data_IF_003766013753
#
_entry.id   IF_003766013753
#
_cell.length_a   1.000
_cell.length_b   1.000
_cell.length_c   1.000
_cell.angle_alpha   90.00
_cell.angle_beta   90.00
_cell.angle_gamma   90.00
#
_symmetry.space_group_name_H-M   'P 1'
#
loop_
_entity.id
_entity.type
_entity.pdbx_description
1 polymer ?
#
# COMPACT_ATOMS: atom_id res chain seq x y z
N UNK A 1 -24.68 -13.86 17.81
CA UNK A 1 -24.82 -12.84 16.73
C UNK A 1 -24.04 -13.50 15.23
N UNK A 2 -24.66 -12.97 14.42
CA UNK A 2 -24.50 -13.52 12.97
C UNK A 2 -23.37 -12.55 12.88
N UNK A 3 -22.46 -13.70 11.65
CA UNK A 3 -21.20 -13.59 11.48
C UNK A 3 -21.37 -11.68 10.29
N UNK A 4 -20.52 -11.17 10.31
CA UNK A 4 -19.84 -9.57 10.14
C UNK A 4 -20.34 -10.03 8.50
N UNK A 5 -20.87 -9.28 7.56
CA UNK A 5 -21.12 -9.29 6.19
C UNK A 5 -20.48 -8.18 6.03
N UNK A 6 -19.29 -8.23 5.85
CA UNK A 6 -17.94 -7.60 5.43
C UNK A 6 -18.10 -7.57 3.53
N UNK A 7 -17.96 -6.51 2.60
CA UNK A 7 -17.61 -6.31 1.61
C UNK A 7 -16.53 -7.25 1.04
N UNK A 8 -15.67 -7.23 1.27
CA UNK A 8 -14.92 -8.13 0.89
C UNK A 8 -14.31 -9.18 2.15
N UNK A 9 -13.81 -10.33 1.85
CA UNK A 9 -13.24 -11.13 3.01
C UNK A 9 -11.44 -11.51 2.72
N UNK A 10 -10.65 -12.49 3.52
CA UNK A 10 -9.55 -12.38 3.19
C UNK A 10 -9.24 -13.57 1.97
N UNK A 11 -10.19 -14.38 1.43
CA UNK A 11 -10.15 -15.35 0.70
C UNK A 11 -10.26 -14.67 -0.84
N UNK A 12 -10.83 -13.16 -0.96
CA UNK A 12 -11.12 -12.11 -2.03
C UNK A 12 -10.01 -10.91 -2.15
N UNK A 13 -8.82 -11.28 -1.58
CA UNK A 13 -7.32 -10.43 -1.48
C UNK A 13 -6.52 -11.41 -2.68
N UNK A 14 -5.93 -11.17 -3.59
CA UNK A 14 -5.44 -12.24 -4.56
C UNK A 14 -4.75 -11.34 -5.23
N UNK A 15 -3.41 -11.33 -6.12
CA UNK A 15 -2.68 -10.84 -6.94
C UNK A 15 -2.24 -9.25 -6.15
N UNK A 16 -2.26 -8.15 -7.57
CA UNK A 16 -1.51 -7.02 -7.10
C UNK A 16 -2.23 -6.26 -6.30
N UNK A 17 -1.86 -5.34 -5.91
CA UNK A 17 -2.52 -4.24 -4.80
C UNK A 17 -1.63 -2.94 -5.01
N UNK A 18 -2.06 -1.89 -6.15
CA UNK A 18 -0.52 -1.18 -6.21
C UNK A 18 -1.11 -0.17 -5.02
N UNK A 19 -0.38 0.66 -4.20
CA UNK A 19 -0.28 1.56 -3.24
C UNK A 19 -0.44 3.13 -4.09
N UNK A 20 -1.82 3.76 -4.03
CA UNK A 20 -1.62 4.72 -4.54
C UNK A 20 -1.31 6.32 -3.66
N UNK A 21 -0.59 6.65 -4.69
CA UNK A 21 -0.06 8.40 -4.17
C UNK A 21 -1.67 8.72 -4.51
N UNK A 22 -1.96 10.03 -3.67
CA UNK A 22 -2.50 11.32 -3.79
C UNK A 22 -1.83 12.55 -4.87
N UNK A 23 -2.01 12.48 -6.22
CA UNK A 23 -1.86 12.98 -7.01
C UNK A 23 -2.11 14.58 -6.08
N UNK A 24 -1.02 15.87 -6.57
CA UNK A 24 -1.05 17.42 -6.46
C UNK A 24 -1.23 17.93 -7.32
N UNK A 25 -1.65 19.34 -7.08
CA UNK A 25 -1.89 20.56 -7.90
C UNK A 25 -0.66 21.18 -7.93
N UNK A 26 -0.08 21.86 -9.09
CA UNK A 26 0.99 22.69 -8.82
C UNK A 26 0.58 23.53 -7.87
N UNK A 27 1.80 24.13 -7.18
CA UNK A 27 1.81 24.78 -5.74
C UNK A 27 1.35 23.78 -4.32
N UNK A 28 1.13 23.12 -4.94
CA UNK A 28 0.20 22.35 -3.18
C UNK A 28 1.42 21.80 -2.38
N UNK A 29 2.93 22.17 -2.64
CA UNK A 29 3.77 22.83 -1.11
C UNK A 29 3.87 23.63 -0.25
N UNK A 30 2.60 24.58 -0.99
CA UNK A 30 2.50 26.57 -0.19
C UNK A 30 2.13 25.84 0.53
N UNK A 31 1.93 25.69 2.76
CA UNK A 31 0.78 25.66 3.17
C UNK A 31 -0.31 26.88 2.81
N UNK A 32 -0.29 27.46 2.36
CA UNK A 32 -1.13 28.66 1.39
C UNK A 32 -2.68 27.77 1.13
N UNK A 33 -2.14 26.92 -0.18
CA UNK A 33 -2.81 26.17 -1.08
C UNK A 33 -4.31 25.20 -0.62
N UNK A 34 -5.50 25.57 -1.14
CA UNK A 34 -6.33 24.19 -0.78
C UNK A 34 -6.80 24.29 -2.38
N UNK A 35 -7.26 23.05 -1.65
CA UNK A 35 -7.67 21.43 -2.48
C UNK A 35 -7.09 21.27 -3.57
N UNK A 36 -5.66 20.63 -2.78
CA UNK A 36 -4.70 20.59 -3.92
C UNK A 36 -4.75 19.17 -4.19
N UNK A 37 -5.42 18.41 -4.00
CA UNK A 37 -5.86 16.84 -5.11
C UNK A 37 -6.22 17.64 -6.49
N UNK A 38 -4.91 16.59 -7.49
CA UNK A 38 -5.30 16.68 -8.47
C UNK A 38 -6.62 15.26 -8.89
N UNK A 39 -7.66 15.68 -8.99
CA UNK A 39 -8.92 14.71 -9.45
C UNK A 39 -8.92 14.33 -11.20
N UNK A 40 -8.20 14.78 -11.85
CA UNK A 40 -8.21 14.75 -13.06
C UNK A 40 -6.63 13.32 -13.08
N UNK A 41 -5.89 13.19 -12.50
CA UNK A 41 -4.59 12.86 -12.79
C UNK A 41 -5.29 11.31 -12.00
N UNK A 42 -5.87 11.94 -10.99
CA UNK A 42 -6.42 10.77 -10.14
C UNK A 42 -7.20 9.45 -10.49
N UNK A 43 -7.74 9.86 -11.19
CA UNK A 43 -8.90 9.03 -12.30
C UNK A 43 -8.37 8.68 -13.36
N UNK A 44 -7.06 9.45 -13.94
CA UNK A 44 -6.20 9.24 -15.25
C UNK A 44 -5.49 7.89 -14.71
N UNK A 45 -5.07 7.75 -13.62
CA UNK A 45 -4.36 7.05 -12.82
C UNK A 45 -4.34 5.54 -12.54
N UNK A 46 -5.80 6.05 -12.19
CA UNK A 46 -6.51 4.64 -11.24
C UNK A 46 -7.24 3.87 -12.81
N UNK A 47 -7.89 4.58 -13.84
CA UNK A 47 -8.03 3.89 -15.07
C UNK A 47 -7.33 3.24 -15.33
N UNK A 48 -5.87 3.51 -15.54
CA UNK A 48 -4.89 3.32 -16.06
C UNK A 48 -4.08 1.73 -15.58
N UNK A 49 -4.46 1.96 -14.18
CA UNK A 49 -4.36 0.55 -13.27
C UNK A 49 -5.30 -0.58 -13.68
N UNK A 50 -6.52 -0.43 -13.98
CA UNK A 50 -7.47 -0.68 -13.29
C UNK A 50 -7.60 -1.40 -15.17
N UNK A 51 -7.13 -1.14 -16.37
CA UNK A 51 -6.55 -1.55 -17.59
C UNK A 51 -5.80 -2.10 -17.59
N UNK A 52 -4.55 -1.87 -16.92
CA UNK A 52 -3.49 -2.94 -16.65
C UNK A 52 -3.82 -3.94 -16.08
N UNK A 53 -5.32 -4.43 -15.52
CA UNK A 53 -5.29 -5.60 -14.81
C UNK A 53 -4.75 -5.66 -13.39
N UNK A 54 -4.64 -5.06 -12.76
CA UNK A 54 -4.45 -4.96 -11.20
C UNK A 54 -5.62 -5.92 -10.42
N UNK A 55 -5.67 -6.49 -9.47
CA UNK A 55 -6.59 -7.00 -9.15
C UNK A 55 -7.49 -6.34 -7.71
N UNK A 56 -6.68 -5.15 -7.20
CA UNK A 56 -6.73 -4.41 -6.29
C UNK A 56 -6.26 -2.69 -5.65
N UNK A 57 -6.73 -1.91 -5.05
CA UNK A 57 -6.26 -0.88 -4.84
C UNK A 57 -6.58 -0.59 -3.34
N UNK A 58 -4.96 -0.04 -2.96
CA UNK A 58 -4.99 0.32 -1.67
C UNK A 58 -4.36 2.37 -1.92
N UNK A 59 -4.92 3.06 -0.34
CA UNK A 59 -4.32 3.86 -0.54
C UNK A 59 -3.96 4.92 0.67
N UNK A 60 -3.97 6.22 0.70
CA UNK A 60 -3.72 6.75 2.41
C UNK A 60 -3.06 6.46 3.00
N UNK A 61 -1.71 6.02 2.64
CA UNK A 61 -0.74 5.44 3.56
C UNK A 61 0.54 6.87 3.88
N UNK A 62 1.74 6.30 3.82
CA UNK A 62 2.33 7.33 3.97
C UNK A 62 3.19 8.29 2.47
N UNK A 63 3.14 7.59 1.69
CA UNK A 63 3.47 8.49 0.44
C UNK A 63 1.97 8.73 0.15
N UNK A 64 0.80 8.27 0.48
CA UNK A 64 -0.81 8.78 -0.20
C UNK A 64 -0.80 9.95 0.84
N UNK A 65 0.28 10.35 1.63
CA UNK A 65 0.16 11.66 2.58
C UNK A 65 -1.32 11.85 3.50
N UNK A 66 -1.82 10.59 4.04
CA UNK A 66 -2.46 10.18 4.65
C UNK A 66 -2.46 11.06 6.49
N UNK A 67 -1.29 11.72 6.18
CA UNK A 67 -1.58 12.93 7.61
C UNK A 67 -0.99 13.86 6.98
N UNK A 68 -0.92 14.28 5.87
CA UNK A 68 -1.15 15.51 5.41
C UNK A 68 -2.20 16.60 4.58
N UNK A 69 -3.33 15.53 3.62
CA UNK A 69 -4.40 16.08 3.55
C UNK A 69 -5.29 16.28 4.86
N UNK A 70 -6.22 17.54 4.40
CA UNK A 70 -7.64 17.00 4.94
C UNK A 70 -8.15 16.87 5.23
N UNK A 71 -9.60 16.58 5.61
CA UNK A 71 -10.66 15.82 5.57
C UNK A 71 -11.26 16.14 4.65
N UNK A 72 -11.14 17.19 3.85
CA UNK A 72 -11.64 17.39 2.36
C UNK A 72 -11.29 16.72 1.50
N UNK A 73 -9.94 16.55 1.12
CA UNK A 73 -9.10 16.43 0.52
C UNK A 73 -9.52 14.66 0.21
N UNK A 74 -9.21 14.44 1.57
CA UNK A 74 -9.06 12.70 1.80
C UNK A 74 -11.02 12.72 1.41
N UNK A 75 -11.92 13.10 1.45
CA UNK A 75 -13.39 12.38 0.31
C UNK A 75 -13.32 12.84 -0.72
N UNK A 76 -12.31 13.93 -1.07
CA UNK A 76 -12.50 14.68 -2.63
C UNK A 76 -11.53 13.25 -3.73
N UNK A 77 -10.62 12.79 -2.68
CA UNK A 77 -9.63 11.86 -3.60
C UNK A 77 -10.07 10.35 -3.61
N UNK A 78 -11.05 10.18 -2.35
CA UNK A 78 -11.61 8.43 -2.79
C UNK A 78 -13.11 8.41 -3.01
N UNK A 79 -14.00 9.61 -3.18
CA UNK A 79 -14.87 9.57 -4.27
C UNK A 79 -14.60 9.47 -5.27
N UNK A 80 -13.53 10.42 -5.81
CA UNK A 80 -12.96 9.84 -7.69
C UNK A 80 -12.27 8.82 -7.38
N UNK A 81 -12.07 7.97 -7.08
CA UNK A 81 -11.08 6.87 -7.13
C UNK A 81 -12.78 5.79 -6.93
N UNK A 82 -13.19 6.02 -5.99
CA UNK A 82 -14.45 5.22 -6.31
C UNK A 82 -15.51 4.69 -7.41
N UNK A 83 -15.60 6.45 -7.54
CA UNK A 83 -16.52 6.46 -9.26
C UNK A 83 -15.83 6.15 -10.20
N UNK A 84 -14.20 6.25 -10.17
CA UNK A 84 -13.27 5.77 -11.07
C UNK A 84 -13.63 4.01 -11.42
N UNK A 85 -13.08 3.05 -10.52
CA UNK A 85 -13.14 1.92 -10.42
C UNK A 85 -14.47 1.72 -10.68
N UNK A 86 -15.75 2.51 -10.44
CA UNK A 86 -17.36 1.56 -10.79
C UNK A 86 -17.29 0.35 -10.40
N UNK A 87 -17.20 -0.40 -9.17
CA UNK A 87 -17.07 -1.58 -9.05
C UNK A 87 -16.30 -2.51 -9.44
N UNK A 88 -15.50 -2.08 -10.20
CA UNK A 88 -14.69 -3.22 -11.30
C UNK A 88 -13.73 -3.78 -10.45
N UNK A 89 -12.96 -3.50 -9.32
CA UNK A 89 -11.95 -3.95 -8.23
C UNK A 89 -12.19 -3.32 -7.01
N UNK A 90 -11.84 -3.80 -6.06
CA UNK A 90 -11.62 -3.95 -4.36
C UNK A 90 -10.84 -2.40 -3.97
N UNK A 91 -10.88 -1.72 -3.14
CA UNK A 91 -10.68 -0.41 -2.59
C UNK A 91 -10.25 -0.67 -1.00
N UNK A 92 -9.26 -0.58 -0.32
CA UNK A 92 -8.90 -0.38 0.72
C UNK A 92 -8.30 1.04 1.00
N UNK A 93 -9.16 2.25 1.48
CA UNK A 93 -9.04 3.54 1.72
C UNK A 93 -8.34 3.71 3.15
N UNK A 94 -6.91 4.31 3.33
CA UNK A 94 -6.45 4.92 4.56
C UNK A 94 -7.24 5.40 5.61
N UNK A 95 -7.63 4.96 7.10
CA UNK A 95 -8.38 5.93 7.49
C UNK A 95 -7.11 6.24 9.00
N UNK A 96 -6.15 5.90 9.32
CA UNK A 96 -5.09 6.41 10.09
C UNK A 96 -5.34 7.67 10.75
N UNK A 97 -5.35 7.88 12.04
CA UNK A 97 -5.57 9.40 12.90
C UNK A 97 -4.81 9.32 14.13
N UNK A 98 -5.01 10.05 15.02
CA UNK A 98 -3.82 10.18 15.93
C UNK A 98 -5.01 9.43 17.46
N UNK A 99 -5.82 9.19 17.00
CA UNK A 99 -6.84 8.49 17.95
C UNK A 99 -7.85 7.49 17.21
N UNK A 100 -8.64 6.70 18.59
CA UNK A 100 -9.62 5.97 17.97
C UNK A 100 -10.91 6.48 17.56
N UNK A 101 -11.30 7.81 18.18
CA UNK A 101 -13.04 8.11 18.22
C UNK A 101 -12.66 8.61 16.48
N UNK A 102 -11.95 9.11 16.24
CA UNK A 102 -11.53 10.00 14.58
C UNK A 102 -11.46 8.80 13.76
N UNK A 103 -10.67 8.15 14.01
CA UNK A 103 -10.46 6.65 12.95
C UNK A 103 -11.85 5.82 13.02
N UNK A 104 -12.59 5.62 14.03
CA UNK A 104 -14.00 5.44 13.52
C UNK A 104 -14.87 6.47 13.08
N UNK A 105 -14.71 7.60 13.26
CA UNK A 105 -15.82 8.45 12.16
C UNK A 105 -15.14 8.32 10.92
N UNK A 106 -13.59 8.40 10.53
CA UNK A 106 -13.53 8.20 9.14
C UNK A 106 -13.81 7.06 8.44
N UNK A 107 -13.59 5.88 9.10
CA UNK A 107 -13.93 4.09 8.81
C UNK A 107 -15.31 4.50 8.27
N UNK A 108 -16.37 4.41 9.06
CA UNK A 108 -17.66 5.00 8.41
C UNK A 108 -17.49 5.84 7.46
N UNK A 109 -16.94 7.08 7.20
CA UNK A 109 -17.27 7.56 6.27
C UNK A 109 -17.01 6.70 5.04
N UNK A 110 -15.66 6.34 5.05
CA UNK A 110 -15.24 5.79 4.00
C UNK A 110 -16.10 4.84 3.36
N UNK A 111 -16.53 3.98 4.52
CA UNK A 111 -17.74 2.72 4.20
C UNK A 111 -18.96 3.37 3.72
N UNK A 112 -19.26 4.35 3.74
CA UNK A 112 -20.45 5.13 3.23
C UNK A 112 -20.37 5.55 1.48
N UNK A 113 -18.89 6.10 1.23
CA UNK A 113 -18.71 6.32 0.00
C UNK A 113 -18.62 4.77 -1.00
N UNK A 114 -18.67 3.27 -0.08
CA UNK A 114 -18.20 2.14 -0.80
C UNK A 114 -17.33 1.27 -1.11
N UNK A 115 -15.75 2.17 -0.16
CA UNK A 115 -14.81 1.38 -0.21
C UNK A 115 -14.96 -0.04 0.24
N UNK A 116 -14.20 -1.21 -0.27
CA UNK A 116 -14.18 -2.49 0.03
C UNK A 116 -13.98 -2.71 1.86
N UNK A 117 -12.62 -1.91 2.06
CA UNK A 117 -12.31 -1.68 3.45
C UNK A 117 -11.70 -0.45 3.76
N UNK A 118 -10.95 -0.55 4.86
CA UNK A 118 -9.88 -0.09 5.73
C UNK A 118 -8.74 -0.16 5.32
N UNK A 119 -7.44 0.54 5.53
CA UNK A 119 -6.00 0.33 5.52
C UNK A 119 -5.71 0.99 6.69
N UNK A 120 -5.47 1.01 8.00
CA UNK A 120 -5.50 1.36 9.75
C UNK A 120 -4.06 0.58 10.09
N UNK A 121 -3.44 1.75 10.32
CA UNK A 121 -2.33 1.76 11.25
C UNK A 121 -2.64 2.28 12.36
N UNK A 122 -1.78 2.17 13.68
CA UNK A 122 -2.25 1.82 14.82
C UNK A 122 -2.09 3.78 14.90
N UNK A 123 -3.01 4.51 16.01
CA UNK A 123 -2.29 5.64 16.63
C UNK A 123 -0.68 6.40 16.98
N UNK A 124 0.10 7.28 16.60
CA UNK A 124 1.90 7.09 15.95
C UNK A 124 1.76 8.52 17.30
N UNK A 125 0.97 8.74 17.95
CA UNK A 125 1.25 9.92 18.73
C UNK A 125 2.24 9.60 20.40
N UNK A 126 1.43 8.66 21.12
CA UNK A 126 2.70 7.33 21.62
C UNK A 126 3.27 6.35 21.34
N UNK A 127 3.97 6.28 21.78
CA UNK A 127 3.99 4.27 21.52
C UNK A 127 3.08 3.58 22.19
N UNK A 128 2.52 2.70 21.14
CA UNK A 128 2.07 1.84 21.32
C UNK A 128 2.97 0.52 22.50
N UNK A 129 2.29 -0.03 23.55
CA UNK A 129 2.04 -1.63 23.80
C UNK A 129 0.94 -2.59 22.84
N UNK A 130 1.25 -3.78 23.23
CA UNK A 130 0.73 -4.79 22.84
C UNK A 130 -0.75 -4.75 23.03
N UNK A 131 -1.08 -4.50 24.32
CA UNK A 131 -2.67 -4.32 24.82
C UNK A 131 -3.21 -3.46 24.20
N UNK A 132 -2.71 -1.69 24.51
CA UNK A 132 -3.22 -0.57 23.88
C UNK A 132 -3.32 -0.92 22.03
N UNK A 133 -2.77 -1.94 21.38
CA UNK A 133 -2.73 -1.86 19.73
C UNK A 133 -3.44 -2.43 19.30
N UNK A 134 -4.18 -3.99 20.49
CA UNK A 134 -4.77 -4.57 20.16
C UNK A 134 -6.03 -4.08 20.52
N UNK A 135 -6.05 -3.28 21.51
CA UNK A 135 -7.47 -2.68 22.28
C UNK A 135 -8.26 -1.85 21.26
N UNK A 136 -7.37 -1.35 20.33
CA UNK A 136 -7.44 -0.11 19.63
C UNK A 136 -7.80 -1.08 18.43
N UNK A 137 -7.50 -2.10 17.83
CA UNK A 137 -8.48 -2.71 16.68
C UNK A 137 -9.78 -3.42 17.08
N UNK A 138 -10.07 -3.76 18.59
CA UNK A 138 -10.93 -4.36 19.35
C UNK A 138 -12.07 -3.28 18.79
N UNK A 139 -11.51 -1.81 19.57
CA UNK A 139 -12.81 -0.98 19.62
C UNK A 139 -13.12 -0.66 17.96
N UNK A 140 -12.08 -0.74 16.87
CA UNK A 140 -12.67 0.09 15.72
C UNK A 140 -14.05 -1.49 14.88
N UNK A 141 -12.78 -2.96 15.49
CA UNK A 141 -13.78 -3.97 14.89
C UNK A 141 -15.51 -4.23 15.36
N UNK A 142 -15.38 -3.36 16.74
CA UNK A 142 -16.22 -3.21 17.49
C UNK A 142 -17.69 -2.07 16.63
N UNK A 143 -17.14 -0.78 16.87
CA UNK A 143 -17.51 0.03 16.01
C UNK A 143 -18.05 0.40 14.66
N UNK A 144 -16.97 -0.41 13.77
CA UNK A 144 -17.29 -0.54 12.46
C UNK A 144 -17.02 -2.85 11.69
N UNK A 145 -18.36 -2.96 12.32
CA UNK A 145 -18.29 -4.59 12.29
C UNK A 145 -18.54 -4.77 10.83
N UNK A 146 -19.16 -4.14 9.85
CA UNK A 146 -19.34 -4.59 8.65
C UNK A 146 -17.96 -3.87 7.60
N UNK A 147 -17.26 -3.66 7.78
CA UNK A 147 -15.73 -2.71 7.35
C UNK A 147 -14.91 -3.55 7.49
N UNK A 148 -14.43 -4.42 6.45
CA UNK A 148 -12.96 -5.15 6.24
C UNK A 148 -11.97 -4.18 6.75
N UNK A 149 -10.80 -4.33 7.54
CA UNK A 149 -9.91 -3.90 8.16
C UNK A 149 -8.34 -4.67 7.19
N UNK A 150 -7.54 -4.25 6.54
CA UNK A 150 -5.98 -4.58 6.64
C UNK A 150 -5.89 -3.63 7.24
N UNK A 151 -4.34 -4.09 8.32
CA UNK A 151 -3.51 -3.45 9.18
C UNK A 151 -2.62 -3.11 7.95
N UNK A 152 -1.90 -2.04 8.77
CA UNK A 152 -0.61 -1.47 7.98
C UNK A 152 0.39 -1.17 9.11
N UNK A 153 1.13 -2.42 8.69
CA UNK A 153 2.23 -3.05 9.74
C UNK A 153 3.21 -1.59 9.03
N UNK A 154 3.56 -0.56 9.41
CA UNK A 154 5.17 0.15 9.29
C UNK A 154 5.57 0.44 11.02
N UNK A 155 6.26 -0.39 11.11
CA UNK A 155 7.29 0.12 12.68
C UNK A 155 7.57 1.55 12.49
N UNK A 156 8.40 2.23 11.82
CA UNK A 156 8.84 3.68 11.41
C UNK A 156 8.00 4.26 11.54
N UNK A 157 6.62 4.52 11.08
CA UNK A 157 5.39 4.82 11.07
C UNK A 157 4.91 5.28 12.25
N UNK A 158 4.52 3.86 12.89
CA UNK A 158 3.35 3.54 13.85
C UNK A 158 4.35 3.64 15.44
N UNK A 159 5.79 3.86 15.37
CA UNK A 159 6.58 3.82 16.45
C UNK A 159 6.09 2.14 17.35
N UNK A 160 5.83 0.88 16.49
CA UNK A 160 5.10 -0.33 16.98
C UNK A 160 5.82 -1.40 16.21
N UNK A 161 6.20 -2.27 16.55
CA UNK A 161 6.85 -3.64 15.86
C UNK A 161 5.92 -4.62 15.42
N UNK A 162 4.49 -4.61 15.58
CA UNK A 162 3.56 -5.74 15.63
C UNK A 162 4.16 -7.28 16.02
N UNK A 163 4.83 -7.06 17.17
CA UNK A 163 5.43 -8.47 17.74
C UNK A 163 3.88 -9.42 17.52
N UNK A 164 4.50 -11.01 17.75
CA UNK A 164 4.00 -11.96 17.78
C UNK A 164 2.84 -12.43 18.45
N UNK A 165 2.68 -11.56 20.21
CA UNK A 165 1.53 -11.48 20.89
C UNK A 165 0.50 -10.87 20.16
N UNK A 166 0.88 -9.70 19.13
CA UNK A 166 0.04 -8.98 18.94
C UNK A 166 -0.77 -10.02 17.69
N UNK A 167 -0.27 -10.33 16.43
CA UNK A 167 -0.83 -11.27 15.73
C UNK A 167 -1.63 -12.14 15.83
N UNK A 168 -1.50 -12.61 17.54
CA UNK A 168 -1.98 -13.98 18.03
C UNK A 168 -3.80 -13.26 18.50
N UNK A 169 -3.45 -12.03 18.59
CA UNK A 169 -4.56 -11.35 19.34
C UNK A 169 -5.60 -10.95 18.12
N UNK A 170 -4.87 -9.74 17.35
CA UNK A 170 -5.69 -9.42 16.56
C UNK A 170 -6.35 -10.15 15.07
N UNK A 171 -6.08 -11.29 14.89
CA UNK A 171 -5.93 -12.87 14.26
C UNK A 171 -7.15 -13.05 14.57
N UNK A 172 -7.65 -13.10 15.32
CA UNK A 172 -9.11 -13.17 16.14
C UNK A 172 -9.78 -12.51 15.46
N UNK A 173 -9.92 -11.53 15.04
CA UNK A 173 -11.04 -10.60 14.70
C UNK A 173 -11.69 -10.70 13.36
N UNK A 174 -12.60 -11.05 13.27
CA UNK A 174 -13.01 -11.27 12.10
C UNK A 174 -13.23 -10.15 10.77
N UNK A 175 -13.19 -8.94 11.42
CA UNK A 175 -13.32 -7.82 10.47
C UNK A 175 -11.59 -7.75 9.76
N UNK A 176 -10.63 -8.18 10.46
CA UNK A 176 -9.19 -8.30 10.20
C UNK A 176 -8.94 -9.04 9.35
N UNK A 177 -8.81 -8.77 7.91
CA UNK A 177 -8.87 -9.73 6.71
C UNK A 177 -7.23 -9.44 5.80
N UNK A 178 -6.84 -8.29 6.26
CA UNK A 178 -5.31 -8.53 5.56
C UNK A 178 -4.33 -7.57 6.63
N UNK A 179 -3.39 -7.58 5.73
CA UNK A 179 -2.05 -6.70 6.65
C UNK A 179 -1.35 -6.19 5.24
N UNK A 180 -1.35 -5.24 5.49
CA UNK A 180 0.08 -4.45 4.38
C UNK A 180 1.38 -4.99 5.26
N UNK A 181 2.38 -6.06 5.12
CA UNK A 181 3.44 -6.41 5.58
C UNK A 181 4.58 -6.17 5.04
N UNK A 182 5.86 -5.45 5.77
CA UNK A 182 6.91 -5.55 5.54
C UNK A 182 8.13 -6.51 5.70
N UNK A 183 8.73 -6.75 5.20
CA UNK A 183 9.89 -8.17 5.26
C UNK A 183 9.32 -9.33 4.94
N UNK A 184 9.91 -9.88 5.50
CA UNK A 184 9.58 -11.60 5.49
C UNK A 184 10.71 -12.60 6.68
N UNK A 185 11.36 -11.89 7.51
CA UNK A 185 11.95 -12.55 8.20
C UNK A 185 10.88 -13.50 9.22
N UNK A 186 10.16 -12.67 9.66
CA UNK A 186 8.94 -13.41 11.09
C UNK A 186 7.67 -13.69 10.29
N UNK A 187 7.72 -13.54 8.92
CA UNK A 187 6.24 -14.21 8.00
C UNK A 187 6.00 -15.41 8.27
N UNK A 188 6.58 -16.57 8.09
CA UNK A 188 6.08 -17.88 8.56
C UNK A 188 5.57 -18.04 9.72
N UNK A 189 6.29 -17.32 11.13
CA UNK A 189 5.56 -17.73 12.31
C UNK A 189 4.22 -16.64 12.83
N UNK A 190 4.56 -15.51 12.00
CA UNK A 190 2.87 -14.57 11.74
C UNK A 190 2.03 -14.91 11.19
N UNK A 191 1.97 -16.07 9.46
CA UNK A 191 0.95 -16.49 9.25
C UNK A 191 0.30 -17.69 9.89
N UNK A 192 0.96 -18.11 10.81
CA UNK A 192 0.84 -19.45 11.28
C UNK A 192 -0.30 -18.63 13.10
N UNK A 193 0.00 -17.29 12.88
CA UNK A 193 -0.44 -16.45 14.14
C UNK A 193 -1.98 -16.23 14.16
N UNK A 194 -1.77 -15.67 12.92
CA UNK A 194 -3.64 -15.41 11.96
C UNK A 194 -3.52 -16.21 10.80
N UNK A 195 -4.06 -17.13 10.54
CA UNK A 195 -4.02 -18.21 9.40
C UNK A 195 -5.19 -17.38 8.33
N UNK A 196 -6.32 -16.73 9.53
CA UNK A 196 -7.09 -16.87 8.09
C UNK A 196 -7.08 -14.94 7.20
N UNK A 197 -5.86 -14.27 7.82
CA UNK A 197 -5.63 -13.20 7.18
C UNK A 197 -5.25 -13.14 5.90
N UNK A 198 -5.07 -12.61 5.13
CA UNK A 198 -3.66 -12.18 4.21
C UNK A 198 -2.73 -10.94 4.38
N UNK A 199 -1.26 -11.38 4.53
CA UNK A 199 -0.13 -11.19 4.47
C UNK A 199 0.01 -10.39 2.96
N UNK A 200 0.25 -9.37 2.41
CA UNK A 200 0.48 -8.53 1.28
C UNK A 200 1.85 -8.28 1.53
N UNK A 201 3.02 -8.82 0.96
CA UNK A 201 4.63 -8.29 1.19
C UNK A 201 4.76 -7.19 0.18
N UNK A 202 5.77 -7.02 0.51
CA UNK A 202 6.21 -5.93 -0.72
C UNK A 202 6.80 -6.23 -1.92
N UNK A 203 6.39 -6.07 -3.04
CA UNK A 203 7.09 -6.60 -4.26
C UNK A 203 8.38 -7.31 -4.65
N UNK A 204 9.56 -6.65 -3.58
CA UNK A 204 10.59 -6.81 -4.27
C UNK A 204 10.95 -8.37 -2.86
N UNK A 205 9.73 -8.54 -1.66
CA UNK A 205 10.05 -9.56 -0.70
C UNK A 205 8.70 -11.08 -1.71
N UNK A 206 7.85 -10.19 -2.73
CA UNK A 206 6.98 -11.30 -3.15
C UNK A 206 7.51 -12.88 -3.20
N UNK A 207 8.30 -13.23 -4.28
CA UNK A 207 9.00 -14.47 -4.72
C UNK A 207 9.08 -15.19 -3.62
N UNK A 208 9.92 -14.33 -2.48
CA UNK A 208 10.73 -14.73 -1.27
C UNK A 208 9.62 -15.75 -0.92
N UNK A 209 8.60 -14.68 -0.63
CA UNK A 209 7.48 -15.07 0.31
C UNK A 209 6.51 -16.02 0.10
N UNK A 210 6.41 -16.22 -1.38
CA UNK A 210 5.55 -17.40 -1.76
C UNK A 210 6.59 -18.78 -1.99
N UNK A 211 8.21 -18.28 -2.15
CA UNK A 211 8.32 -19.64 -1.24
C UNK A 211 8.31 -20.06 -0.23
N UNK A 212 8.59 -18.99 1.03
CA UNK A 212 7.92 -19.53 1.93
C UNK A 212 6.71 -20.18 2.50
N UNK A 213 5.40 -19.84 1.70
CA UNK A 213 4.40 -20.72 2.30
C UNK A 213 3.47 -19.80 0.77
N UNK A 214 3.72 -21.33 -0.32
CA UNK A 214 3.06 -21.24 -1.88
C UNK A 214 1.22 -20.42 -1.74
N UNK A 215 0.88 -21.42 -0.60
CA UNK A 215 -0.30 -21.22 -0.68
C UNK A 215 -1.59 -19.98 -0.44
N UNK A 216 -1.00 -19.96 0.94
CA UNK A 216 -1.20 -18.27 1.85
C UNK A 216 -1.05 -17.14 1.28
N UNK A 217 0.31 -17.21 0.31
CA UNK A 217 1.34 -15.94 -0.66
C UNK A 217 0.30 -15.36 -1.71
N UNK A 218 -0.54 -15.54 -1.77
CA UNK A 218 -1.54 -14.79 -3.33
C UNK A 218 -1.86 -13.55 -3.44
N UNK A 219 -1.07 -12.76 -3.06
CA UNK A 219 -1.31 -11.19 -3.07
C UNK A 219 0.15 -10.78 -2.23
N UNK A 220 0.05 -9.72 -2.75
CA UNK A 220 1.51 -8.66 -2.61
C UNK A 220 1.02 -7.16 -3.22
N UNK A 221 1.81 -6.38 -2.53
CA UNK A 221 1.89 -4.58 -2.85
C UNK A 221 2.81 -4.26 -3.65
N UNK A 222 2.53 -3.12 -4.03
CA UNK A 222 3.45 -2.71 -5.17
C UNK A 222 3.59 -0.93 -5.04
N UNK A 223 4.47 -0.38 -4.80
CA UNK A 223 4.46 1.14 -5.04
C UNK A 223 5.34 1.29 -6.35
N UNK A 224 6.13 0.58 -6.76
CA UNK A 224 6.68 0.74 -8.39
C UNK A 224 5.47 0.16 -9.68
N UNK A 225 4.32 -0.09 -8.66
CA UNK A 225 3.35 -0.34 -10.59
C UNK A 225 2.93 1.48 -10.57
N UNK A 226 3.38 2.39 -10.15
CA UNK A 226 3.09 3.71 -10.29
C UNK A 226 4.07 3.97 -10.85
N UNK A 227 5.36 3.32 -11.35
CA UNK A 227 6.47 3.73 -12.41
C UNK A 227 5.99 3.07 -13.47
N UNK A 228 4.77 2.15 -13.40
CA UNK A 228 4.74 1.27 -14.72
C UNK A 228 4.49 -0.36 -14.54
N UNK A 229 3.01 -0.89 -14.15
CA UNK A 229 2.71 -1.93 -13.70
C UNK A 229 3.02 -3.08 -14.38
N UNK A 230 3.22 -2.98 -15.57
CA UNK A 230 4.05 -4.51 -16.02
C UNK A 230 4.89 -5.53 -15.44
N UNK A 231 5.81 -4.68 -14.66
CA UNK A 231 6.83 -5.33 -14.30
C UNK A 231 6.20 -6.76 -12.75
N UNK A 232 5.60 -5.41 -12.32
CA UNK A 232 4.63 -6.22 -11.08
C UNK A 232 3.82 -7.16 -11.55
N UNK A 233 3.03 -6.70 -13.03
CA UNK A 233 2.19 -8.12 -13.28
C UNK A 233 3.02 -9.04 -13.88
N UNK A 234 3.99 -8.98 -14.21
CA UNK A 234 4.95 -10.19 -14.78
C UNK A 234 4.83 -11.05 -13.60
N UNK A 235 5.58 -10.36 -11.90
CA UNK A 235 6.13 -10.91 -11.09
C UNK A 235 5.22 -11.81 -10.69
N UNK A 236 3.24 -11.27 -10.77
CA UNK A 236 2.38 -11.67 -10.24
C UNK A 236 1.81 -13.54 -11.37
N UNK A 237 2.31 -13.34 -12.24
CA UNK A 237 2.27 -14.22 -13.11
C UNK A 237 2.77 -15.22 -13.33
N UNK A 238 4.33 -14.62 -13.16
CA UNK A 238 5.49 -15.74 -12.89
C UNK A 238 5.45 -16.41 -11.58
N UNK A 239 5.17 -15.75 -10.39
CA UNK A 239 4.82 -16.76 -9.03
C UNK A 239 3.49 -17.56 -9.44
N UNK A 240 2.55 -17.25 -10.17
CA UNK A 240 1.53 -17.86 -10.05
C UNK A 240 1.69 -19.30 -11.32
N UNK A 241 2.42 -18.89 -12.04
CA UNK A 241 3.10 -20.07 -12.84
C UNK A 241 3.82 -21.39 -12.16
N UNK A 242 4.68 -20.71 -11.23
CA UNK A 242 5.76 -21.49 -10.63
C UNK A 242 5.11 -22.08 -9.48
N UNK A 243 4.22 -21.58 -8.92
CA UNK A 243 3.14 -22.64 -8.06
C UNK A 243 2.69 -23.75 -8.43
N UNK A 244 2.42 -23.83 -9.75
CA UNK A 244 1.99 -24.81 -10.56
C UNK A 244 2.83 -25.89 -11.41
N UNK A 245 4.17 -25.21 -11.59
CA UNK A 245 5.01 -25.78 -12.42
C UNK A 245 5.88 -26.21 -11.38
N UNK A 246 6.37 -25.67 -10.34
CA UNK A 246 7.39 -26.00 -9.59
C UNK A 246 8.69 -25.72 -10.04
N UNK A 247 8.59 -24.50 -11.06
CA UNK A 247 9.28 -23.96 -11.80
C UNK A 247 9.39 -22.04 -11.57
N UNK A 248 10.77 -21.70 -10.71
CA UNK A 248 10.70 -20.74 -9.95
C UNK A 248 11.78 -19.85 -10.53
N UNK A 249 12.11 -20.44 -11.62
CA UNK A 249 13.06 -19.37 -12.03
C UNK A 249 13.05 -18.43 -12.93
N UNK A 250 11.84 -17.94 -13.87
CA UNK A 250 11.09 -16.93 -13.77
C UNK A 250 11.23 -15.75 -13.19
N UNK A 251 10.12 -16.34 -12.12
CA UNK A 251 9.68 -15.50 -10.91
C UNK A 251 11.00 -14.70 -10.23
N UNK A 252 12.06 -15.56 -10.00
CA UNK A 252 13.17 -15.28 -9.24
C UNK A 252 13.89 -13.85 -10.60
N UNK A 253 14.49 -14.54 -11.69
CA UNK A 253 14.73 -13.28 -12.30
C UNK A 253 14.01 -12.03 -12.22
N UNK A 254 12.82 -12.42 -12.28
CA UNK A 254 11.64 -10.62 -12.08
C UNK A 254 12.21 -10.17 -10.82
N UNK A 255 12.52 -11.15 -9.63
CA UNK A 255 12.47 -10.60 -8.19
C UNK A 255 14.24 -9.70 -8.24
N UNK A 256 15.19 -10.36 -8.97
CA UNK A 256 16.47 -9.33 -9.24
C UNK A 256 16.28 -8.28 -10.10
N UNK A 257 15.48 -8.59 -10.97
CA UNK A 257 15.86 -7.43 -11.77
C UNK A 257 14.50 -5.62 -10.59
N UNK A 258 13.63 -6.51 -10.03
CA UNK A 258 13.04 -5.25 -8.95
C UNK A 258 14.11 -4.61 -7.94
N UNK A 259 14.89 -5.53 -7.07
CA UNK A 259 16.42 -4.84 -6.66
C UNK A 259 17.25 -4.31 -7.28
N UNK A 260 17.51 -4.66 -8.72
CA UNK A 260 18.64 -3.69 -9.65
C UNK A 260 17.84 -2.30 -9.54
N UNK A 261 16.25 -2.13 -9.62
CA UNK A 261 15.75 -0.55 -10.43
C UNK A 261 15.95 -0.32 -8.94
N UNK A 262 15.55 -0.44 -7.94
CA UNK A 262 15.54 -0.22 -6.39
C UNK A 262 17.14 0.33 -6.18
N UNK A 263 17.59 0.35 -6.79
CA UNK A 263 19.13 0.83 -6.49
C UNK A 263 19.31 1.90 -6.21
N UNK A 264 19.79 3.04 -5.26
CA UNK A 264 19.16 4.87 -4.75
C UNK A 264 18.43 4.94 -4.19
N UNK A 265 17.13 4.42 -4.33
CA UNK A 265 15.94 4.93 -3.98
C UNK A 265 16.19 4.68 -2.02
N UNK A 266 16.44 3.88 -1.81
CA UNK A 266 17.03 3.83 -0.83
C UNK A 266 18.23 4.42 -0.12
N UNK A 267 18.22 5.67 1.01
CA UNK A 267 19.22 6.46 0.80
C UNK A 267 20.42 5.68 1.86
N UNK A 268 21.67 5.60 1.60
CA UNK A 268 22.95 4.81 2.02
C UNK A 268 22.52 2.92 2.22
N UNK A 269 21.50 2.80 1.80
CA UNK A 269 20.53 1.44 2.08
C UNK A 269 20.39 1.46 3.34
N UNK A 270 19.67 2.63 3.72
CA UNK A 270 18.42 2.54 5.33
C UNK A 270 17.27 2.79 5.30
N UNK A 271 16.82 1.60 5.56
CA UNK A 271 15.16 1.88 5.23
C UNK A 271 14.72 3.38 6.45
N UNK A 272 15.34 2.95 7.96
CA UNK A 272 15.13 4.35 8.32
C UNK A 272 15.56 5.65 8.17
N UNK A 273 16.43 5.97 7.69
CA UNK A 273 16.59 7.21 6.66
C UNK A 273 15.73 7.67 5.39
N UNK A 274 15.54 6.22 4.68
CA UNK A 274 14.16 6.28 3.62
C UNK A 274 13.37 7.08 4.53
N UNK A 275 12.46 6.47 5.65
CA UNK A 275 11.27 6.55 5.67
C UNK A 275 10.89 7.95 6.31
N UNK A 276 11.68 8.93 6.78
CA UNK A 276 12.20 10.75 7.10
C UNK A 276 11.49 11.34 6.07
N UNK A 277 11.64 10.24 4.83
CA UNK A 277 11.47 11.11 3.39
C UNK A 277 10.42 10.28 2.30
N UNK A 278 10.08 9.32 2.96
CA UNK A 278 9.37 8.55 1.52
C UNK A 278 8.71 9.16 1.22
N UNK A 279 7.42 9.99 1.63
CA UNK A 279 6.76 10.84 1.01
C UNK A 279 7.39 11.53 -0.81
N UNK A 280 8.27 12.40 -0.69
CA UNK A 280 9.21 12.98 -1.86
C UNK A 280 9.98 12.25 -2.36
N UNK A 281 10.48 10.88 -1.58
CA UNK A 281 11.39 9.72 -2.67
C UNK A 281 10.51 9.27 -3.55
N UNK A 282 9.36 8.57 -2.81
CA UNK A 282 7.99 8.17 -3.89
C UNK A 282 7.62 8.78 -4.43
N UNK A 283 7.02 10.06 -4.79
CA UNK A 283 6.57 11.06 -5.32
C UNK A 283 7.78 11.28 -6.74
N UNK A 284 9.18 11.85 -6.26
CA UNK A 284 10.29 11.93 -7.24
C UNK A 284 10.56 10.44 -7.86
N UNK A 285 10.08 8.99 -7.53
CA UNK A 285 10.38 8.15 -8.40
C UNK A 285 9.58 8.39 -9.18
N UNK A 286 8.18 8.13 -8.86
CA UNK A 286 7.28 8.31 -9.75
C UNK A 286 6.77 9.63 -11.01
N UNK A 287 7.11 10.68 -10.47
CA UNK A 287 7.34 11.51 -11.68
C UNK A 287 8.31 11.78 -12.48
N UNK A 288 9.75 10.90 -12.12
CA UNK A 288 10.91 10.58 -13.09
C UNK A 288 10.18 9.26 -13.77
N UNK A 289 9.86 8.54 -13.29
CA UNK A 289 9.21 7.80 -14.16
C UNK A 289 8.08 7.83 -15.64
N UNK A 290 7.54 8.97 -14.79
CA UNK A 290 6.59 9.43 -16.52
C UNK A 290 5.28 8.90 -15.84
N UNK A 291 5.23 7.80 -16.03
CA UNK A 291 3.62 7.13 -15.89
C UNK A 291 2.61 7.76 -14.76
N UNK A 292 2.48 8.08 -14.10
CA UNK A 292 2.11 9.07 -13.26
C UNK A 292 2.37 10.06 -12.99
N UNK A 293 1.60 11.27 -12.62
CA UNK A 293 1.61 12.70 -12.17
C UNK A 293 1.73 12.87 -10.97
N UNK A 294 2.25 12.56 -9.90
CA UNK A 294 1.82 12.92 -8.89
C UNK A 294 2.33 14.31 -7.99
N UNK A 295 2.65 14.98 -8.55
CA UNK A 295 3.25 16.57 -8.47
C UNK A 295 4.09 16.08 -7.29
N UNK A 296 3.98 17.59 -6.43
CA UNK A 296 5.27 18.18 -5.36
C UNK A 296 4.54 17.47 -4.44
N UNK A 297 4.87 17.30 -2.99
CA UNK A 297 4.80 16.69 -1.54
C UNK A 297 4.43 18.03 -1.26
N UNK A 298 3.01 18.04 -0.04
CA UNK A 298 2.53 18.80 0.38
C UNK A 298 3.63 19.53 1.78
N UNK A 299 3.48 20.55 2.37
CA UNK A 299 4.25 20.61 3.52
C UNK A 299 4.00 20.13 4.91
N UNK A 300 5.30 19.62 5.41
CA UNK A 300 6.67 20.06 5.42
C UNK A 300 6.91 19.05 4.85
N UNK A 301 6.51 17.70 3.96
CA UNK A 301 7.44 16.89 3.48
C UNK A 301 7.84 17.14 2.28
N UNK A 302 7.77 18.15 1.33
CA UNK A 302 8.54 18.51 -0.14
C UNK A 302 10.02 18.98 0.44
N UNK A 303 10.68 19.70 1.43
CA UNK A 303 12.06 19.23 1.88
C UNK A 303 12.80 17.82 1.98
N UNK A 304 13.62 18.09 0.77
CA UNK A 304 14.34 16.76 0.70
C UNK A 304 15.47 17.07 0.19
N UNK A 305 16.84 16.15 0.43
CA UNK A 305 17.68 16.45 0.31
C UNK A 305 18.27 16.16 -1.42
N UNK A 306 18.61 16.89 -2.24
CA UNK A 306 18.58 16.83 -3.46
C UNK A 306 19.61 15.26 -4.07
N UNK A 307 20.86 14.92 -3.36
CA UNK A 307 21.43 13.65 -3.77
C UNK A 307 20.15 12.47 -3.54
N UNK A 308 18.87 12.32 -2.57
CA UNK A 308 18.42 11.36 -2.35
C UNK A 308 17.36 11.23 -3.30
N UNK A 309 16.73 12.62 -3.76
CA UNK A 309 15.41 12.87 -4.89
C UNK A 309 16.09 12.62 -6.44
N UNK A 310 17.37 12.17 -6.26
CA UNK A 310 18.48 12.14 -7.60
C UNK A 310 18.38 10.21 -7.67
N UNK A 311 18.63 9.95 -6.47
CA UNK A 311 18.71 8.53 -6.36
C UNK A 311 17.11 7.97 -6.65
N UNK A 312 16.17 8.09 -6.07
CA UNK A 312 14.86 8.10 -6.25
C UNK A 312 14.55 8.33 -7.95
N UNK A 313 15.17 9.31 -8.20
CA UNK A 313 15.10 9.95 -10.03
C UNK A 313 15.13 8.64 -11.02
N UNK A 314 16.30 8.16 -10.75
CA UNK A 314 17.24 7.15 -11.62
C UNK A 314 16.45 5.66 -10.88
N UNK A 315 15.79 4.95 -9.30
CA UNK A 315 14.90 4.43 -9.52
C UNK A 315 13.98 4.39 -10.40
N UNK A 316 13.33 5.37 -10.42
CA UNK A 316 11.95 5.93 -11.04
C UNK A 316 12.16 5.34 -12.72
N UNK A 317 13.70 6.07 -13.46
CA UNK A 317 13.80 5.87 -14.69
C UNK A 317 14.09 4.15 -14.86
N UNK A 318 14.65 3.50 -13.96
CA UNK A 318 14.78 2.23 -14.39
C UNK A 318 14.00 1.45 -14.44
N UNK A 319 12.55 1.68 -13.36
CA UNK A 319 10.93 0.83 -13.61
C UNK A 319 10.59 1.32 -14.58
N UNK A 320 10.88 2.40 -15.32
CA UNK A 320 10.03 2.96 -16.33
C UNK A 320 10.46 2.04 -18.01
N UNK A 321 11.93 2.42 -17.71
CA UNK A 321 12.94 1.20 -18.78
C UNK A 321 12.14 -0.37 -18.86
N UNK A 322 12.09 -0.42 -17.44
CA UNK A 322 11.75 -2.33 -17.38
C UNK A 322 10.05 -2.45 -17.96
N UNK A 323 9.76 -1.31 -17.44
CA UNK A 323 8.09 -1.50 -18.14
C UNK A 323 8.07 -1.26 -19.57
N UNK A 324 8.89 -0.47 -20.45
CA UNK A 324 8.49 -0.40 -21.58
C UNK A 324 9.25 -1.84 -22.32
N UNK A 325 10.63 -2.49 -21.64
CA UNK A 325 10.90 -3.54 -22.38
C UNK A 325 10.08 -4.57 -21.85
N UNK A 326 9.57 -4.82 -21.01
CA UNK A 326 8.61 -5.63 -21.10
C UNK A 326 6.62 -5.09 -21.95
N UNK A 327 6.59 -4.26 -21.95
CA UNK A 327 5.31 -3.36 -23.24
C UNK A 327 5.93 -4.69 -24.37
N UNK A 328 7.71 -4.28 -25.22
CA UNK A 328 8.10 -4.00 -26.43
C UNK A 328 7.65 -5.72 -26.78
N UNK A 329 8.05 -6.73 -25.63
CA UNK A 329 8.04 -8.36 -25.66
C UNK A 329 7.07 -9.08 -25.66
N UNK A 330 5.53 -7.97 -25.69
CA UNK A 330 4.41 -8.47 -25.73
C UNK A 330 4.02 -9.62 -24.27
N UNK A 331 4.71 -9.45 -23.05
CA UNK A 331 4.85 -9.74 -21.82
C UNK A 331 3.75 -8.99 -21.17
#
# INVERSE_FOLDING_TARGET
MSAPKLRIESAGINGLWPMLPTPSKEGASDWRSRDTVDLDETARMVGALIEAGVDGLMSLGTYGECHSLTWEEKLAFVGCVMETIGGRIPFFAGTTALNTREVIAQTRAMHELGVSGTMLGVPMWCKNDVATAVQFYKDVSEACPDTAIMIYANSEAFKFEFPRPFWAQVGKLPQIVACKYLGIGMLAADLNLAPHMRFLTHEADYYAAARIDPDRMTAFWSSSALCGPRPALALRDAVAKAKVSGDWSNAKAIADRFRQCEQGLFPRGDFAEFSKYTVGLERGRMNAAGWVRVGDPRPPYHIIPEEYLEGASRSGRAYAAYHAELQSSGL
#
